data_IF_157758219866
#
_entry.id   IF_157758219866
#
_cell.length_a   1.000
_cell.length_b   1.000
_cell.length_c   1.000
_cell.angle_alpha   90.00
_cell.angle_beta   90.00
_cell.angle_gamma   90.00
#
_symmetry.space_group_name_H-M   'P 1'
#
loop_
_entity.id
_entity.type
_entity.pdbx_description
1 polymer ?
#
# COMPACT_ATOMS: atom_id res chain seq x y z
N UNK A 1 -25.78 31.76 -37.79
CA UNK A 1 -25.61 31.87 -36.47
C UNK A 1 -25.92 30.44 -35.66
N UNK A 2 -26.06 29.72 -36.03
CA UNK A 2 -26.47 28.09 -35.32
C UNK A 2 -25.33 27.41 -35.13
N UNK A 3 -23.74 27.23 -36.12
CA UNK A 3 -22.61 26.87 -36.04
C UNK A 3 -21.70 27.12 -34.88
N UNK A 4 -21.67 28.87 -34.59
CA UNK A 4 -20.48 29.19 -33.46
C UNK A 4 -21.29 28.44 -32.02
N UNK A 5 -22.76 28.95 -32.03
CA UNK A 5 -22.98 27.73 -30.90
C UNK A 5 -22.83 26.55 -30.80
N UNK A 6 -23.21 25.99 -31.41
CA UNK A 6 -22.44 24.29 -31.63
C UNK A 6 -21.08 24.00 -31.01
N UNK A 7 -20.22 24.53 -32.16
CA UNK A 7 -18.51 24.48 -31.51
C UNK A 7 -18.47 24.67 -30.35
N UNK A 8 -18.85 25.80 -29.90
CA UNK A 8 -18.68 26.21 -28.30
C UNK A 8 -19.01 25.09 -27.36
N UNK A 9 -20.64 24.89 -27.75
CA UNK A 9 -21.08 23.91 -26.91
C UNK A 9 -20.27 22.50 -26.46
N UNK A 10 -20.08 22.29 -27.98
CA UNK A 10 -18.81 20.59 -28.43
C UNK A 10 -17.52 21.02 -27.14
N UNK A 11 -16.72 22.36 -27.56
CA UNK A 11 -15.65 22.44 -26.93
C UNK A 11 -15.60 22.42 -25.71
N UNK A 12 -16.93 23.23 -24.65
CA UNK A 12 -17.06 22.62 -23.34
C UNK A 12 -17.73 21.55 -23.22
N UNK A 13 -18.20 21.01 -23.98
CA UNK A 13 -18.20 19.09 -23.63
C UNK A 13 -17.10 18.74 -23.60
N UNK A 14 -16.14 18.91 -24.16
CA UNK A 14 -14.66 18.01 -24.36
C UNK A 14 -13.65 18.85 -23.54
N UNK A 15 -13.87 19.84 -23.21
CA UNK A 15 -13.33 20.16 -22.00
C UNK A 15 -13.53 19.67 -20.45
N UNK A 16 -15.36 19.79 -20.44
CA UNK A 16 -16.01 19.01 -19.08
C UNK A 16 -15.57 17.33 -19.57
N UNK A 17 -15.52 16.42 -20.31
CA UNK A 17 -15.02 15.18 -20.27
C UNK A 17 -13.44 14.62 -19.94
N UNK A 18 -12.76 15.69 -20.54
CA UNK A 18 -11.19 16.06 -20.30
C UNK A 18 -11.00 16.24 -18.80
N UNK A 19 -11.48 16.89 -18.02
CA UNK A 19 -11.24 17.65 -16.72
C UNK A 19 -12.42 16.13 -15.84
N UNK A 20 -13.05 15.76 -16.05
CA UNK A 20 -13.73 14.38 -15.71
C UNK A 20 -12.76 13.43 -15.86
N UNK A 21 -12.28 13.07 -17.06
CA UNK A 21 -11.30 11.85 -16.85
C UNK A 21 -9.98 11.74 -16.31
N UNK A 22 -9.78 13.32 -16.15
CA UNK A 22 -8.23 13.74 -15.17
C UNK A 22 -8.14 13.38 -13.59
N UNK A 23 -9.84 13.68 -13.77
CA UNK A 23 -9.86 13.51 -12.45
C UNK A 23 -10.42 12.80 -11.39
N UNK A 24 -11.11 11.29 -12.76
CA UNK A 24 -10.73 10.27 -12.53
C UNK A 24 -9.59 9.17 -12.46
N UNK A 25 -8.29 9.66 -13.45
CA UNK A 25 -7.43 8.90 -13.61
C UNK A 25 -6.71 8.99 -12.33
N UNK A 26 -6.54 10.46 -11.85
CA UNK A 26 -5.94 11.11 -10.62
C UNK A 26 -6.67 10.38 -9.13
N UNK A 27 -8.02 10.11 -9.06
CA UNK A 27 -7.98 9.49 -7.81
C UNK A 27 -7.90 7.71 -8.10
N UNK A 28 -8.37 6.89 -9.54
CA UNK A 28 -7.82 5.65 -9.63
C UNK A 28 -5.80 5.91 -9.08
N UNK A 29 -5.15 6.67 -9.62
CA UNK A 29 -3.76 6.57 -9.78
C UNK A 29 -3.26 6.61 -7.95
N UNK A 30 -4.13 7.31 -7.29
CA UNK A 30 -3.78 7.26 -5.76
C UNK A 30 -3.56 5.70 -4.92
N UNK A 31 -4.70 4.76 -5.73
CA UNK A 31 -4.44 3.23 -5.26
C UNK A 31 -2.92 3.09 -5.73
N UNK A 32 -2.28 3.41 -6.25
CA UNK A 32 -1.08 2.90 -6.73
C UNK A 32 -0.20 3.74 -6.02
N UNK A 33 -0.71 4.41 -5.53
CA UNK A 33 0.83 5.35 -5.14
C UNK A 33 1.83 4.63 -4.13
N UNK A 34 1.02 3.80 -3.21
CA UNK A 34 2.10 2.82 -2.18
C UNK A 34 2.77 2.15 -3.07
N UNK A 35 2.98 1.51 -4.19
CA UNK A 35 3.69 0.65 -5.18
C UNK A 35 4.95 1.49 -5.46
N UNK A 36 4.22 2.54 -6.19
CA UNK A 36 5.21 3.42 -6.96
C UNK A 36 6.02 4.22 -5.83
N UNK A 37 5.69 4.16 -5.01
CA UNK A 37 6.78 4.61 -3.76
C UNK A 37 7.92 3.47 -3.22
N UNK A 38 6.82 2.66 -2.96
CA UNK A 38 8.09 1.31 -2.77
C UNK A 38 8.95 0.84 -3.94
N UNK A 39 8.78 1.46 -4.93
CA UNK A 39 9.72 0.85 -6.25
C UNK A 39 10.47 1.67 -5.76
N UNK A 40 10.60 3.29 -5.84
CA UNK A 40 11.53 4.11 -5.59
C UNK A 40 12.65 3.65 -4.56
N UNK A 41 11.81 3.64 -3.09
CA UNK A 41 12.74 3.25 -2.05
C UNK A 41 13.50 2.13 -2.61
N UNK A 42 12.84 1.02 -2.58
CA UNK A 42 13.66 -0.30 -2.87
C UNK A 42 15.05 0.01 -4.37
N UNK A 43 14.50 0.90 -4.72
CA UNK A 43 15.68 1.04 -6.20
C UNK A 43 16.74 2.06 -5.46
N UNK A 44 16.31 2.93 -4.76
CA UNK A 44 17.70 3.70 -4.21
C UNK A 44 18.15 3.11 -3.01
N UNK A 45 17.74 1.73 -2.25
CA UNK A 45 18.49 0.92 -1.40
C UNK A 45 19.01 -0.07 -2.30
N UNK A 46 18.66 -0.76 -3.42
CA UNK A 46 19.09 -2.03 -4.27
C UNK A 46 20.41 -0.88 -5.24
N UNK A 47 20.24 0.03 -5.94
CA UNK A 47 21.09 0.52 -6.83
C UNK A 47 22.34 0.18 -6.84
N UNK A 48 22.71 0.70 -5.87
CA UNK A 48 24.72 0.64 -5.53
C UNK A 48 24.90 -0.91 -5.73
N UNK A 49 24.08 -1.75 -5.31
CA UNK A 49 24.81 -3.05 -4.91
C UNK A 49 24.47 -3.89 -6.37
N UNK A 50 23.49 -3.64 -7.13
CA UNK A 50 23.00 -4.26 -8.23
C UNK A 50 24.60 -3.34 -9.33
N UNK A 51 24.26 -2.05 -9.50
CA UNK A 51 25.87 -1.43 -10.53
C UNK A 51 26.83 -2.07 -10.14
N UNK A 52 27.16 -2.00 -8.59
CA UNK A 52 28.12 -2.78 -8.61
C UNK A 52 28.91 -4.14 -9.69
N UNK A 53 27.48 -5.02 -8.97
CA UNK A 53 27.26 -7.02 -9.72
C UNK A 53 27.12 -6.54 -11.18
N UNK A 54 26.46 -5.70 -11.62
CA UNK A 54 26.53 -5.77 -13.30
C UNK A 54 27.29 -5.21 -13.95
N UNK A 55 28.66 -4.03 -13.22
CA UNK A 55 29.25 -3.32 -13.57
C UNK A 55 30.62 -3.99 -13.82
N UNK A 56 30.93 -3.92 -12.53
CA UNK A 56 32.18 -4.18 -12.18
C UNK A 56 32.63 -6.35 -12.17
N UNK A 57 31.55 -7.14 -11.58
CA UNK A 57 31.44 -8.34 -12.23
C UNK A 57 30.59 -8.93 -13.55
N UNK A 58 30.56 -8.09 -14.32
CA UNK A 58 29.80 -8.39 -15.28
C UNK A 58 28.60 -9.38 -16.16
N UNK A 59 27.98 -9.29 -14.95
CA UNK A 59 26.70 -10.00 -14.68
C UNK A 59 25.47 -9.62 -15.47
N UNK A 60 24.70 -10.58 -16.16
CA UNK A 60 23.55 -10.46 -16.91
C UNK A 60 23.04 -9.39 -16.20
N UNK A 61 22.39 -8.38 -16.48
CA UNK A 61 21.48 -7.37 -16.14
C UNK A 61 20.11 -7.91 -15.98
N UNK A 62 19.62 -8.75 -16.27
CA UNK A 62 18.39 -9.17 -16.48
C UNK A 62 18.35 -10.49 -15.11
N UNK A 63 18.93 -10.73 -14.98
CA UNK A 63 19.36 -12.59 -14.50
C UNK A 63 19.53 -11.55 -12.65
N UNK A 64 20.26 -10.64 -13.00
CA UNK A 64 20.57 -9.93 -11.45
C UNK A 64 19.50 -8.72 -11.34
N UNK A 65 18.81 -8.03 -11.54
CA UNK A 65 17.22 -7.62 -11.51
C UNK A 65 16.02 -8.58 -10.83
N UNK A 66 16.38 -9.60 -11.74
CA UNK A 66 15.23 -10.86 -11.24
C UNK A 66 15.72 -11.35 -10.16
N UNK A 67 16.88 -11.83 -9.42
CA UNK A 67 17.83 -12.20 -8.32
C UNK A 67 17.09 -10.93 -7.15
N UNK A 68 17.78 -9.53 -7.84
CA UNK A 68 17.13 -8.62 -6.45
C UNK A 68 16.00 -8.60 -5.99
N UNK A 69 14.77 -8.80 -6.92
CA UNK A 69 13.54 -8.94 -6.82
C UNK A 69 12.96 -9.97 -5.94
N UNK A 70 13.36 -11.29 -6.19
CA UNK A 70 13.13 -12.49 -5.37
C UNK A 70 13.77 -12.16 -4.16
N UNK A 71 15.18 -11.62 -3.93
CA UNK A 71 15.52 -11.47 -2.44
C UNK A 71 14.62 -10.74 -2.08
N UNK A 72 14.10 -9.21 -2.55
CA UNK A 72 13.11 -8.46 -1.75
C UNK A 72 12.21 -8.71 -1.12
N UNK A 73 11.29 -9.82 -2.32
CA UNK A 73 10.15 -10.26 -2.14
C UNK A 73 10.52 -11.39 -0.71
N UNK A 74 11.11 -11.98 -0.81
CA UNK A 74 11.51 -12.74 0.45
C UNK A 74 11.95 -11.82 1.76
N UNK A 75 12.75 -11.03 1.89
CA UNK A 75 13.14 -9.98 2.91
C UNK A 75 11.72 -9.15 3.46
N UNK A 76 10.65 -9.06 2.54
CA UNK A 76 9.30 -8.42 2.72
C UNK A 76 8.59 -9.01 3.45
N UNK A 77 8.61 -10.56 2.61
CA UNK A 77 7.50 -11.59 3.26
C UNK A 77 7.76 -12.59 4.39
N UNK A 78 9.21 -12.44 4.79
CA UNK A 78 9.38 -13.03 6.10
C UNK A 78 9.03 -12.05 7.36
N UNK A 79 9.32 -10.97 8.09
CA UNK A 79 8.72 -10.41 8.76
C UNK A 79 6.88 -10.39 8.61
N UNK A 80 6.37 -10.33 7.39
CA UNK A 80 4.95 -10.49 7.07
C UNK A 80 4.36 -11.78 7.68
N UNK A 81 4.95 -13.07 6.93
CA UNK A 81 4.50 -14.16 7.50
C UNK A 81 4.87 -14.17 9.27
N UNK A 82 5.81 -13.96 9.87
CA UNK A 82 6.06 -13.84 11.36
C UNK A 82 4.82 -12.89 11.91
N UNK A 83 4.90 -12.09 11.18
CA UNK A 83 3.72 -11.01 12.23
C UNK A 83 2.06 -11.64 11.74
N UNK A 84 1.81 -12.16 10.53
CA UNK A 84 0.63 -12.64 10.95
C UNK A 84 0.54 -14.40 11.80
N UNK A 85 1.57 -15.11 11.71
CA UNK A 85 1.42 -16.08 12.65
C UNK A 85 1.62 -15.39 14.10
N UNK A 86 2.36 -14.80 14.34
CA UNK A 86 1.91 -13.93 16.14
C UNK A 86 0.76 -13.89 16.19
N UNK A 87 -0.07 -12.64 15.11
CA UNK A 87 -1.03 -11.80 15.26
C UNK A 87 -2.69 -13.15 14.64
N UNK A 88 -2.13 -14.18 14.78
CA UNK A 88 -3.02 -15.47 14.36
C UNK A 88 -3.24 -16.07 15.58
N UNK A 89 -2.49 -16.19 16.15
CA UNK A 89 -2.76 -17.13 17.61
C UNK A 89 -3.63 -16.05 18.49
N UNK A 90 -2.74 -14.89 18.32
CA UNK A 90 -3.73 -14.09 19.35
C UNK A 90 -5.40 -13.89 18.99
N UNK A 91 -5.61 -13.36 17.56
CA UNK A 91 -6.53 -13.40 17.09
C UNK A 91 -7.89 -14.89 17.21
N UNK A 92 -7.63 -15.68 17.07
CA UNK A 92 -8.06 -16.91 17.27
C UNK A 92 -8.72 -16.63 18.31
N UNK A 93 -8.26 -16.91 19.65
CA UNK A 93 -8.13 -16.73 20.80
C UNK A 93 -9.56 -15.31 20.62
N UNK A 94 -9.45 -14.57 20.72
CA UNK A 94 -10.14 -13.14 20.34
C UNK A 94 -11.52 -14.04 19.82
N UNK A 95 -11.59 -14.52 18.63
CA UNK A 95 -12.78 -15.11 17.53
C UNK A 95 -13.29 -16.18 18.12
N UNK A 96 -12.56 -16.88 18.84
CA UNK A 96 -13.31 -17.96 19.60
C UNK A 96 -14.14 -17.94 20.58
N UNK A 97 -13.66 -16.83 21.35
CA UNK A 97 -14.74 -16.19 22.81
C UNK A 97 -14.38 -14.88 22.75
N UNK A 98 -15.45 -14.07 21.81
CA UNK A 98 -15.32 -13.31 21.98
C UNK A 98 -16.73 -12.75 23.04
N UNK A 99 -17.29 -13.20 24.00
CA UNK A 99 -18.09 -13.06 25.43
C UNK A 99 -16.97 -12.62 26.77
N UNK A 100 -15.70 -13.53 26.38
CA UNK A 100 -14.81 -13.38 27.71
C UNK A 100 -13.44 -12.43 27.04
N UNK A 101 -13.57 -11.49 26.10
CA UNK A 101 -13.01 -10.49 25.58
C UNK A 101 -13.62 -9.26 26.44
N UNK A 102 -15.25 -9.24 26.22
CA UNK A 102 -15.79 -8.19 26.52
C UNK A 102 -16.21 -8.45 28.38
N UNK A 103 -15.94 -9.36 28.85
CA UNK A 103 -15.59 -9.44 30.28
C UNK A 103 -14.58 -8.97 31.03
N UNK A 104 -13.50 -9.40 30.21
CA UNK A 104 -12.24 -9.17 30.56
C UNK A 104 -11.80 -7.26 30.52
N UNK A 105 -12.48 -6.79 29.23
CA UNK A 105 -12.78 -5.33 29.19
C UNK A 105 -13.69 -4.66 30.47
N UNK A 106 -14.41 -5.32 30.40
CA UNK A 106 -15.27 -4.63 31.49
C UNK A 106 -14.57 -4.60 33.10
N UNK A 107 -14.00 -5.73 33.09
CA UNK A 107 -13.54 -5.75 34.70
C UNK A 107 -12.20 -5.02 34.70
N UNK A 108 -11.17 -4.81 33.43
CA UNK A 108 -10.18 -3.69 33.30
C UNK A 108 -10.92 -2.02 33.67
N UNK A 109 -11.96 -2.05 32.63
CA UNK A 109 -12.45 -0.61 33.02
C UNK A 109 -13.46 -0.46 34.52
N UNK A 110 -14.04 -1.33 34.78
CA UNK A 110 -14.25 -0.82 36.32
C UNK A 110 -13.24 -0.87 37.10
N UNK A 111 -11.83 -1.50 37.50
CA UNK A 111 -10.64 -1.22 37.72
C UNK A 111 -10.04 0.29 37.37
N UNK A 112 -10.52 0.68 36.11
CA UNK A 112 -9.81 2.05 36.00
C UNK A 112 -10.85 3.12 35.97
N UNK A 113 -11.99 2.49 36.19
CA UNK A 113 -13.24 3.73 36.67
C UNK A 113 -13.58 3.67 37.96
N UNK A 114 -12.61 2.76 38.97
CA UNK A 114 -12.26 2.73 40.13
C UNK A 114 -11.30 4.12 40.62
N UNK A 115 -10.05 3.91 40.11
CA UNK A 115 -9.18 3.99 40.05
C UNK A 115 -9.03 5.69 39.32
N UNK A 116 -9.71 6.43 38.28
CA UNK A 116 -9.92 7.47 38.18
C UNK A 116 -10.65 8.40 37.89
N UNK A 117 -12.47 7.80 38.09
CA UNK A 117 -13.66 8.09 37.72
C UNK A 117 -13.22 8.05 36.42
N UNK A 118 -13.42 8.11 35.51
CA UNK A 118 -13.43 8.04 33.87
C UNK A 118 -13.68 6.50 33.58
N UNK A 119 -14.87 7.12 32.95
CA UNK A 119 -15.77 5.62 32.80
C UNK A 119 -15.25 5.46 30.97
N UNK A 120 -14.39 4.60 30.44
CA UNK A 120 -13.43 4.71 29.36
C UNK A 120 -14.51 3.42 28.09
N UNK A 121 -14.73 2.61 29.08
CA UNK A 121 -15.58 1.22 28.02
C UNK A 121 -17.22 1.51 28.55
N UNK A 122 -18.05 2.28 27.64
CA UNK A 122 -19.37 1.81 27.84
C UNK A 122 -19.94 1.00 26.87
N UNK A 123 -21.07 0.66 27.20
CA UNK A 123 -21.76 -0.47 26.63
C UNK A 123 -21.78 -0.41 25.13
N UNK A 124 -21.86 0.65 24.65
CA UNK A 124 -21.95 1.59 23.24
C UNK A 124 -20.89 1.67 22.74
N UNK A 125 -19.78 1.64 23.11
CA UNK A 125 -18.24 1.67 22.86
C UNK A 125 -18.07 -0.07 22.61
N UNK A 126 -18.63 -1.13 23.67
CA UNK A 126 -17.90 -2.12 23.25
C UNK A 126 -19.06 -2.69 22.17
N UNK A 127 -20.29 -2.67 22.31
CA UNK A 127 -20.96 -2.83 20.81
C UNK A 127 -20.68 -2.35 19.55
N UNK A 128 -20.36 -1.13 19.37
CA UNK A 128 -19.53 -0.29 18.47
C UNK A 128 -18.37 -1.13 17.86
N UNK A 129 -17.42 -1.54 19.17
CA UNK A 129 -15.98 -2.31 18.59
C UNK A 129 -16.10 -3.84 17.87
N UNK A 130 -17.69 -4.67 18.88
CA UNK A 130 -17.80 -6.06 17.93
C UNK A 130 -17.97 -5.61 16.59
N UNK A 131 -19.01 -5.04 16.27
CA UNK A 131 -19.14 -4.47 14.76
C UNK A 131 -18.27 -3.85 13.70
N UNK A 132 -17.39 -3.25 14.50
CA UNK A 132 -16.03 -3.14 13.45
C UNK A 132 -15.36 -4.11 13.89
N UNK A 133 -14.69 -4.95 14.28
CA UNK A 133 -14.34 -6.43 14.70
C UNK A 133 -14.71 -7.00 13.48
N UNK A 134 -16.01 -7.36 13.51
CA UNK A 134 -16.73 -8.36 12.51
C UNK A 134 -16.61 -8.10 11.00
N UNK A 135 -16.28 -5.93 10.81
CA UNK A 135 -16.19 -5.97 9.47
C UNK A 135 -14.66 -6.48 8.75
N UNK A 136 -13.38 -6.35 10.26
CA UNK A 136 -12.53 -6.32 8.97
C UNK A 136 -12.14 -7.54 8.69
N UNK A 137 -12.50 -8.49 8.75
CA UNK A 137 -12.00 -9.67 8.04
C UNK A 137 -12.38 -9.80 6.65
N UNK A 138 -14.33 -9.25 5.74
CA UNK A 138 -14.57 -8.64 4.92
C UNK A 138 -13.68 -7.93 4.38
N UNK A 139 -13.32 -6.92 5.32
CA UNK A 139 -12.33 -5.60 4.60
C UNK A 139 -11.00 -6.22 4.54
N UNK A 140 -10.17 -7.00 5.39
CA UNK A 140 -8.56 -7.60 4.69
C UNK A 140 -9.13 -8.63 3.43
N UNK A 141 -9.75 -8.92 2.91
CA UNK A 141 -10.33 -10.00 2.20
C UNK A 141 -10.58 -9.15 0.81
N UNK A 142 -11.02 -7.78 0.54
CA UNK A 142 -11.20 -6.92 -0.31
C UNK A 142 -10.11 -6.16 -0.56
N UNK A 143 -9.23 -5.73 0.80
CA UNK A 143 -7.62 -5.46 0.68
C UNK A 143 -6.93 -5.94 0.16
N UNK A 144 -7.31 -7.35 -0.45
CA UNK A 144 -5.86 -7.96 -0.62
C UNK A 144 -5.66 -7.83 -2.14
N UNK A 145 -6.77 -7.90 -2.95
CA UNK A 145 -6.59 -7.39 -4.42
C UNK A 145 -5.64 -6.16 -4.47
N UNK A 146 -5.89 -5.46 -3.61
CA UNK A 146 -5.39 -3.87 -4.06
C UNK A 146 -4.08 -4.23 -3.34
N UNK A 147 -3.57 -4.83 -2.43
CA UNK A 147 -2.51 -5.06 -1.77
C UNK A 147 -1.66 -5.75 -3.12
N UNK A 148 -2.38 -6.91 -3.68
CA UNK A 148 -1.46 -7.53 -4.60
C UNK A 148 -1.06 -6.67 -5.90
N UNK A 149 -2.27 -5.71 -6.52
CA UNK A 149 -2.22 -5.21 -7.26
C UNK A 149 -0.87 -3.97 -6.88
N UNK A 150 -0.64 -3.75 -5.85
CA UNK A 150 0.65 -2.74 -5.28
C UNK A 150 1.68 -3.71 -5.73
N UNK A 151 1.71 -4.88 -4.91
CA UNK A 151 3.81 -5.19 -5.01
C UNK A 151 3.15 -5.51 -6.53
N UNK A 152 2.48 -6.32 -7.32
CA UNK A 152 3.11 -6.55 -8.54
C UNK A 152 3.41 -5.34 -9.33
N UNK A 153 2.79 -3.94 -9.34
CA UNK A 153 3.20 -2.35 -9.90
C UNK A 153 4.76 -2.32 -9.00
N UNK A 154 5.00 -2.39 -7.50
CA UNK A 154 6.45 -2.06 -7.47
C UNK A 154 7.31 -3.33 -7.86
N UNK A 155 7.25 -4.34 -8.25
CA UNK A 155 7.51 -4.94 -8.85
C UNK A 155 8.32 -4.38 -10.09
N UNK A 156 7.38 -4.78 -10.89
CA UNK A 156 7.35 -3.77 -11.87
C UNK A 156 8.07 -3.07 -12.10
N UNK A 157 7.62 -1.84 -11.91
CA UNK A 157 8.28 -0.70 -11.66
C UNK A 157 9.81 -0.65 -11.37
N UNK A 158 10.27 -1.53 -10.16
CA UNK A 158 11.37 -1.56 -9.21
C UNK A 158 12.36 -2.44 -10.72
N UNK A 159 11.91 -3.41 -11.49
CA UNK A 159 12.66 -3.88 -12.31
C UNK A 159 13.16 -3.26 -13.53
N UNK A 160 11.82 -2.07 -14.09
CA UNK A 160 11.74 -1.22 -15.40
C UNK A 160 13.45 -0.05 -14.43
N UNK A 161 13.19 0.28 -13.42
CA UNK A 161 14.32 0.74 -12.62
C UNK A 161 15.45 0.87 -12.78
N UNK A 162 15.51 -0.45 -12.31
CA UNK A 162 17.32 -1.31 -12.37
C UNK A 162 17.83 -1.42 -13.67
N UNK A 163 16.51 -1.83 -14.43
CA UNK A 163 17.08 -1.91 -16.06
C UNK A 163 17.64 -0.70 -16.71
N UNK A 164 17.07 0.50 -16.38
CA UNK A 164 16.64 1.42 -17.11
C UNK A 164 17.36 2.64 -16.61
N UNK A 165 17.39 2.55 -15.35
CA UNK A 165 18.05 3.58 -14.15
C UNK A 165 19.03 4.84 -14.48
N UNK A 166 20.21 3.77 -15.09
CA UNK A 166 21.10 4.56 -15.00
C UNK A 166 21.41 5.70 -16.85
N UNK A 167 20.21 5.22 -17.48
CA UNK A 167 20.01 5.95 -18.35
C UNK A 167 18.90 7.39 -17.73
N UNK A 168 18.37 6.91 -16.75
CA UNK A 168 17.25 7.96 -16.44
C UNK A 168 17.83 8.62 -15.56
N UNK A 169 19.06 7.99 -15.16
CA UNK A 169 19.95 8.94 -13.83
C UNK A 169 21.07 10.37 -14.64
N UNK A 170 21.74 9.53 -15.83
CA UNK A 170 22.20 10.21 -17.01
C UNK A 170 21.55 11.46 -17.38
N UNK A 171 20.58 11.40 -17.72
CA UNK A 171 19.29 12.58 -17.89
C UNK A 171 19.17 13.60 -17.17
N UNK A 172 19.37 13.01 -15.96
CA UNK A 172 19.15 13.96 -14.66
C UNK A 172 20.25 14.70 -14.81
N UNK A 173 21.38 14.42 -14.91
CA UNK A 173 22.14 15.68 -14.38
C UNK A 173 22.64 16.05 -15.86
N UNK A 174 22.36 15.77 -17.08
CA UNK A 174 22.75 16.95 -17.70
C UNK A 174 21.53 17.67 -18.23
N UNK A 175 20.61 18.11 -17.71
CA UNK A 175 19.94 19.00 -17.11
C UNK A 175 20.11 20.08 -15.76
N UNK A 176 20.77 19.70 -14.80
CA UNK A 176 21.09 20.28 -14.02
C UNK A 176 22.75 20.27 -13.74
N UNK A 177 23.12 21.72 -14.58
CA UNK A 177 25.04 21.76 -14.98
C UNK A 177 25.46 22.02 -13.33
#
# INVERSE_FOLDING_TARGET
MPEIFNNRLRQLILLLLIVLLALLLINQLFVFLPGFLGAITLYILLRGTFFYLTIKKRRRKTITALLFIFSSLIVIALPVYFSIQLISSKLSVILSNPAALITDAKIVGEKIYTLTGFQLLSEENIVNFQKQAANIIPSILNSSAAILSNFAIMFFLLYFLLMNGRKTENSWTGIFP
#
